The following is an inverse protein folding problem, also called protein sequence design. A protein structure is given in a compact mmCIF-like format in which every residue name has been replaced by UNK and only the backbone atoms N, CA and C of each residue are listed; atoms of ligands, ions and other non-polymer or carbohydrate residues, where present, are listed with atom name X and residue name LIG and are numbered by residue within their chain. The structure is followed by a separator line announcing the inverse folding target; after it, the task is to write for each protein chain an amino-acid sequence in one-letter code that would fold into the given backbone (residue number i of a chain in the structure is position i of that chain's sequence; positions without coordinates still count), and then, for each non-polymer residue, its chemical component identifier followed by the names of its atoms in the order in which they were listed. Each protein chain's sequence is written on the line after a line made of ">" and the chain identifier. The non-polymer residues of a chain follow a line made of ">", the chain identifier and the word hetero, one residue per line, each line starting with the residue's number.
data_IF_005239917702
#
_entry.id   IF_005239917702
#
_cell.length_a   1.000
_cell.length_b   1.000
_cell.length_c   1.000
_cell.angle_alpha   90.00
_cell.angle_beta   90.00
_cell.angle_gamma   90.00
#
_symmetry.space_group_name_H-M   'P 1'
#
loop_
_entity.id
_entity.type
_entity.pdbx_description
1 polymer ?
#
# COMPACT_ATOMS: atom_id res chain seq x y z
N UNK A 1 -1.18 -3.30 17.78
CA UNK A 1 -0.25 -2.69 17.67
C UNK A 1 -1.39 -1.46 17.04
N UNK A 2 -2.79 -1.50 16.77
CA UNK A 2 -3.58 -0.42 17.03
C UNK A 2 -4.65 0.18 17.69
N UNK A 3 -4.13 -0.04 19.00
CA UNK A 3 -4.91 -0.12 20.28
C UNK A 3 -5.46 1.43 20.69
N UNK A 4 -4.55 2.43 20.22
CA UNK A 4 -4.89 3.80 21.16
C UNK A 4 -5.07 4.79 19.57
N UNK A 5 -5.30 4.69 18.40
CA UNK A 5 -5.63 5.35 17.62
C UNK A 5 -5.16 7.01 17.36
N UNK A 6 -3.67 6.90 17.65
CA UNK A 6 -2.90 7.80 17.94
C UNK A 6 -2.75 8.88 16.58
N UNK A 7 -2.71 10.24 16.97
CA UNK A 7 -2.37 11.17 15.95
C UNK A 7 -0.85 10.95 15.56
N UNK A 8 -0.68 11.01 14.15
CA UNK A 8 0.52 11.18 13.31
C UNK A 8 1.43 11.98 14.11
N UNK A 9 2.76 11.52 14.34
CA UNK A 9 3.73 13.08 15.03
C UNK A 9 4.17 13.78 13.81
N UNK A 10 4.75 14.59 13.35
CA UNK A 10 5.46 15.30 12.69
C UNK A 10 6.47 15.79 13.67
N UNK A 11 7.86 15.31 13.95
CA UNK A 11 8.86 16.30 14.67
C UNK A 11 9.69 16.73 13.67
N UNK A 12 9.64 18.13 13.72
CA UNK A 12 10.33 19.13 12.82
C UNK A 12 11.43 19.51 14.00
N UNK A 13 12.04 19.65 14.64
CA UNK A 13 13.49 19.74 15.50
C UNK A 13 13.45 18.31 15.95
N UNK A 14 14.96 17.69 15.54
CA UNK A 14 15.33 16.85 15.86
C UNK A 14 16.76 16.86 16.19
N UNK A 15 17.10 16.63 17.19
CA UNK A 15 18.61 16.72 18.16
C UNK A 15 19.29 16.02 17.46
N UNK A 16 20.61 16.51 16.94
CA UNK A 16 21.66 16.09 16.03
C UNK A 16 21.39 15.45 14.15
N UNK A 17 20.00 15.98 13.87
CA UNK A 17 19.08 15.50 12.64
C UNK A 17 19.05 17.06 11.72
N UNK A 18 19.24 17.02 10.54
CA UNK A 18 18.76 17.98 9.53
C UNK A 18 17.30 18.04 8.70
N UNK A 19 16.86 16.92 9.14
CA UNK A 19 15.95 16.49 8.47
C UNK A 19 14.65 16.28 9.72
N UNK A 20 13.44 16.41 9.38
CA UNK A 20 12.09 16.38 10.07
C UNK A 20 12.21 14.76 10.10
N UNK A 21 11.70 14.28 11.23
CA UNK A 21 10.98 12.87 11.37
C UNK A 21 9.65 12.58 11.63
N UNK A 22 8.91 11.60 10.78
CA UNK A 22 7.66 11.69 11.04
C UNK A 22 7.79 10.28 11.72
N UNK A 23 6.44 9.99 12.22
CA UNK A 23 5.77 8.78 12.69
C UNK A 23 4.67 8.31 12.94
N UNK A 24 4.32 7.31 13.14
CA UNK A 24 2.99 6.74 13.40
C UNK A 24 1.88 7.34 12.25
N UNK A 25 1.95 7.59 10.72
CA UNK A 25 1.85 7.78 9.73
C UNK A 25 0.69 6.74 9.02
N UNK A 26 0.79 5.91 9.76
CA UNK A 26 -0.15 4.24 9.18
C UNK A 26 -1.22 3.69 10.35
N UNK A 27 -1.20 4.70 11.86
CA UNK A 27 -1.61 4.15 12.82
C UNK A 27 -2.73 4.16 12.93
N UNK A 28 -3.92 4.11 12.29
CA UNK A 28 -5.29 4.32 12.22
C UNK A 28 -5.99 3.36 11.08
N UNK A 29 -6.64 2.56 10.70
CA UNK A 29 -7.50 1.89 9.78
C UNK A 29 -7.58 3.19 8.85
N UNK A 30 -8.36 4.46 9.45
CA UNK A 30 -8.90 5.55 8.68
C UNK A 30 -7.71 6.03 7.63
N UNK A 31 -6.78 6.55 8.34
CA UNK A 31 -5.33 7.00 7.66
C UNK A 31 -4.63 5.85 6.76
N UNK A 32 -4.71 4.55 7.32
CA UNK A 32 -4.38 3.30 6.25
C UNK A 32 -5.48 3.71 4.39
N UNK A 33 -7.05 3.77 4.53
CA UNK A 33 -7.66 3.76 3.68
C UNK A 33 -8.09 5.32 3.31
N UNK A 34 -7.17 6.29 3.93
CA UNK A 34 -6.85 7.51 3.04
C UNK A 34 -5.93 7.33 2.10
N UNK A 35 -4.54 6.71 2.56
CA UNK A 35 -3.20 6.79 2.14
C UNK A 35 -3.39 5.46 0.83
N UNK A 36 -4.00 4.63 1.07
CA UNK A 36 -3.71 3.50 -0.31
C UNK A 36 -5.35 3.77 -0.91
N UNK A 37 -6.22 3.88 -0.22
CA UNK A 37 -7.35 3.59 -0.91
C UNK A 37 -8.11 2.31 -0.38
N UNK A 38 -8.95 1.64 -1.03
CA UNK A 38 -10.26 0.44 -0.81
C UNK A 38 -9.13 -0.55 -1.91
N UNK A 39 -8.82 -0.11 -3.23
CA UNK A 39 -8.34 -0.80 -4.41
C UNK A 39 -7.34 -1.87 -4.00
N UNK A 40 -6.01 -1.05 -3.54
CA UNK A 40 -4.65 -1.76 -3.48
C UNK A 40 -5.18 -2.89 -2.31
N UNK A 41 -5.86 -2.77 -1.39
CA UNK A 41 -6.36 -3.94 0.18
C UNK A 41 -6.77 -4.99 -0.73
N UNK A 42 -8.33 -4.84 -1.51
CA UNK A 42 -8.78 -5.82 -2.14
C UNK A 42 -7.74 -6.56 -3.13
N UNK A 43 -7.18 -5.62 -4.15
CA UNK A 43 -6.38 -6.50 -4.89
C UNK A 43 -5.30 -7.74 -4.20
N UNK A 44 -4.69 -7.05 -3.13
CA UNK A 44 -4.01 -7.96 -2.46
C UNK A 44 -4.65 -9.29 -1.64
N UNK A 45 -6.17 -8.83 -1.17
CA UNK A 45 -6.34 -10.10 -1.01
C UNK A 45 -6.86 -11.07 -1.93
N UNK A 46 -7.63 -10.69 -2.75
CA UNK A 46 -7.95 -11.76 -4.57
C UNK A 46 -6.78 -12.61 -4.74
N UNK A 47 -5.28 -11.65 -4.47
CA UNK A 47 -4.39 -12.70 -4.70
C UNK A 47 -3.69 -13.49 -3.99
N UNK A 48 -4.31 -13.08 -2.72
CA UNK A 48 -3.91 -14.28 -1.24
C UNK A 48 -4.84 -15.70 -1.69
N UNK A 49 -6.65 -15.15 -1.34
CA UNK A 49 -7.30 -16.40 -1.95
C UNK A 49 -6.87 -17.04 -3.50
N UNK A 50 -6.23 -16.58 -4.68
CA UNK A 50 -6.00 -17.00 -5.31
C UNK A 50 -4.83 -17.69 -5.24
N UNK A 51 -4.11 -17.56 -4.32
CA UNK A 51 -2.59 -18.68 -3.90
C UNK A 51 -3.54 -19.55 -3.44
N UNK A 52 -4.51 -19.38 -2.51
CA UNK A 52 -5.15 -20.45 -1.78
C UNK A 52 -5.83 -21.34 -2.77
N UNK A 53 -6.87 -20.90 -3.48
CA UNK A 53 -7.89 -21.69 -3.99
C UNK A 53 -7.53 -22.36 -5.40
N UNK A 54 -6.64 -21.75 -6.02
CA UNK A 54 -5.61 -22.16 -7.72
C UNK A 54 -5.65 -23.80 -7.11
N UNK A 55 -5.15 -24.06 -6.28
CA UNK A 55 -4.48 -25.64 -6.26
C UNK A 55 -5.56 -26.59 -5.65
N UNK A 56 -5.77 -27.81 -6.44
CA UNK A 56 -5.71 -27.91 -7.93
C UNK A 56 -6.23 -26.88 -8.77
N UNK A 57 -5.15 -26.51 -9.70
CA UNK A 57 -5.29 -25.78 -10.77
C UNK A 57 -6.48 -26.28 -11.51
N UNK A 58 -7.44 -25.23 -11.89
CA UNK A 58 -8.65 -25.53 -13.11
C UNK A 58 -9.04 -24.10 -13.81
N UNK A 59 -8.99 -24.80 -15.01
CA UNK A 59 -9.43 -23.32 -16.24
C UNK A 59 -10.73 -22.25 -15.22
N UNK A 60 -12.03 -23.15 -14.38
CA UNK A 60 -12.67 -22.48 -14.06
C UNK A 60 -12.10 -21.80 -12.93
N UNK A 61 -11.71 -22.50 -12.10
CA UNK A 61 -11.03 -21.08 -11.13
C UNK A 61 -9.99 -20.16 -11.86
N UNK A 62 -9.21 -20.71 -12.66
CA UNK A 62 -8.44 -19.47 -13.46
C UNK A 62 -9.29 -18.38 -13.98
N UNK A 63 -10.28 -18.97 -14.53
CA UNK A 63 -11.05 -17.41 -14.87
C UNK A 63 -11.90 -16.55 -13.96
N UNK A 64 -12.03 -16.88 -12.62
CA UNK A 64 -12.37 -16.87 -11.54
C UNK A 64 -11.47 -15.24 -11.10
N UNK A 65 -10.63 -15.78 -11.29
CA UNK A 65 -9.35 -14.23 -11.07
C UNK A 65 -9.07 -13.56 -12.41
N UNK A 66 -9.90 -13.73 -13.20
CA UNK A 66 -9.35 -12.90 -14.38
C UNK A 66 -9.26 -11.35 -14.40
N UNK A 67 -9.69 -10.65 -13.22
CA UNK A 67 -9.92 -9.13 -13.22
C UNK A 67 -8.31 -9.18 -12.11
N UNK A 68 -7.79 -9.85 -11.34
CA UNK A 68 -6.32 -9.81 -10.89
C UNK A 68 -5.71 -9.43 -12.33
N UNK A 69 -5.57 -10.56 -13.58
CA UNK A 69 -4.87 -10.38 -14.54
C UNK A 69 -5.26 -9.08 -15.19
N UNK A 70 -6.44 -8.24 -15.17
CA UNK A 70 -6.77 -7.19 -15.53
C UNK A 70 -5.93 -5.87 -14.70
N UNK A 71 -6.00 -6.45 -13.58
CA UNK A 71 -5.43 -5.10 -12.47
C UNK A 71 -3.93 -5.44 -12.92
N UNK A 72 -3.38 -6.77 -12.84
CA UNK A 72 -1.65 -6.94 -13.13
C UNK A 72 -1.38 -5.84 -14.31
N UNK A 73 -1.98 -6.10 -15.18
CA UNK A 73 -1.46 -5.13 -16.35
C UNK A 73 -1.94 -3.58 -16.72
N UNK A 74 -2.04 -2.94 -15.33
CA UNK A 74 -1.69 -1.70 -15.14
C UNK A 74 -0.68 -1.47 -13.60
N UNK A 75 -0.10 -2.64 -13.32
CA UNK A 75 0.87 -2.28 -12.17
C UNK A 75 2.16 -1.86 -12.92
N UNK A 76 3.16 -1.31 -12.44
CA UNK A 76 4.29 -0.64 -12.67
C UNK A 76 4.79 0.62 -12.68
N UNK A 77 5.79 0.50 -12.91
CA UNK A 77 7.00 1.83 -12.54
C UNK A 77 7.07 3.22 -13.61
N UNK A 78 6.66 4.21 -13.28
CA UNK A 78 7.27 5.10 -14.51
C UNK A 78 8.29 6.41 -13.97
N UNK A 79 9.13 6.01 -15.50
CA UNK A 79 10.12 7.31 -15.31
C UNK A 79 9.58 8.41 -14.52
N UNK A 80 10.07 9.24 -13.82
CA UNK A 80 10.00 10.32 -13.49
C UNK A 80 11.23 11.47 -13.74
N UNK A 81 10.83 12.68 -14.46
CA UNK A 81 12.33 13.40 -15.21
C UNK A 81 13.03 14.03 -14.12
N UNK A 82 12.51 14.56 -12.94
CA UNK A 82 13.15 15.55 -11.91
C UNK A 82 12.86 14.02 -10.70
N UNK A 83 14.26 14.22 -10.04
CA UNK A 83 14.11 13.47 -8.69
C UNK A 83 13.00 14.76 -7.96
N UNK A 84 12.60 14.42 -6.92
CA UNK A 84 12.08 15.46 -5.64
C UNK A 84 13.29 16.15 -4.54
N UNK A 85 13.09 17.11 -5.28
CA UNK A 85 14.36 17.97 -4.26
C UNK A 85 12.79 18.58 -3.20
N UNK A 86 12.97 18.50 -1.83
CA UNK A 86 12.77 18.68 -1.03
C UNK A 86 13.86 20.10 -0.46
N UNK A 87 13.91 21.18 -0.91
CA UNK A 87 14.17 22.60 -0.35
C UNK A 87 14.27 22.22 1.16
N UNK A 88 15.51 22.06 1.95
CA UNK A 88 15.90 22.58 3.39
C UNK A 88 15.42 24.13 3.45
#
# INVERSE_FOLDING_TARGET
>A
MIENQGKALLFTNVKNSTFPVVTNLFGTAKRIDLAFGRQPLEFVKRAVEAAEELIPPSLNKLWSFRDLGKAATKLGTQQVRKPFTALA
#
